data_IF_151900603684
#
_entry.id   IF_151900603684
#
_cell.length_a   1.000
_cell.length_b   1.000
_cell.length_c   1.000
_cell.angle_alpha   90.00
_cell.angle_beta   90.00
_cell.angle_gamma   90.00
#
_symmetry.space_group_name_H-M   'P 1'
#
loop_
_entity.id
_entity.type
_entity.pdbx_description
1 polymer ?
#
# COMPACT_ATOMS: atom_id res chain seq x y z
N UNK A 1 -14.57 -20.29 31.06
CA UNK A 1 -14.50 -18.61 30.75
C UNK A 1 -15.32 -18.39 29.88
N UNK A 2 -16.56 -17.78 29.61
CA UNK A 2 -17.76 -17.34 28.50
C UNK A 2 -16.88 -16.72 27.80
N UNK A 3 -17.52 -16.45 25.75
CA UNK A 3 -16.92 -15.50 25.27
C UNK A 3 -16.35 -13.82 25.85
N UNK A 4 -17.38 -14.14 26.15
CA UNK A 4 -18.09 -12.61 27.04
C UNK A 4 -16.83 -12.14 28.08
N UNK A 5 -16.39 -12.67 28.92
CA UNK A 5 -15.89 -12.88 29.82
C UNK A 5 -13.98 -12.87 28.92
N UNK A 6 -13.86 -13.35 28.31
CA UNK A 6 -12.61 -13.37 27.55
C UNK A 6 -12.74 -12.23 26.54
N UNK A 7 -13.39 -11.57 26.20
CA UNK A 7 -13.66 -10.50 25.65
C UNK A 7 -13.34 -9.51 26.16
N UNK A 8 -13.67 -9.27 27.87
CA UNK A 8 -13.62 -8.38 28.70
C UNK A 8 -12.38 -8.07 28.87
N UNK A 9 -11.61 -9.61 28.95
CA UNK A 9 -9.99 -9.68 29.49
C UNK A 9 -9.18 -9.07 28.17
N UNK A 10 -9.46 -9.95 27.20
CA UNK A 10 -8.34 -9.12 26.42
C UNK A 10 -8.82 -7.56 26.19
N UNK A 11 -9.76 -7.05 26.14
CA UNK A 11 -9.88 -5.48 26.50
C UNK A 11 -8.97 -5.03 27.64
N UNK A 12 -9.24 -5.33 28.89
CA UNK A 12 -8.29 -4.81 29.85
C UNK A 12 -6.67 -4.92 29.59
N UNK A 13 -6.30 -6.34 28.81
CA UNK A 13 -5.11 -6.26 28.20
C UNK A 13 -4.48 -5.47 27.03
N UNK A 14 -5.51 -5.18 26.18
CA UNK A 14 -5.36 -4.44 24.83
C UNK A 14 -4.64 -3.16 25.53
N UNK A 15 -3.75 -2.53 24.68
CA UNK A 15 -3.10 -1.36 25.27
C UNK A 15 -3.82 0.07 24.48
N UNK A 16 -4.49 0.94 25.00
CA UNK A 16 -5.26 1.45 24.34
C UNK A 16 -4.35 2.82 23.63
N UNK A 17 -4.79 2.79 22.40
CA UNK A 17 -4.01 3.36 21.22
C UNK A 17 -4.38 5.07 21.59
N UNK A 18 -3.77 5.49 21.04
CA UNK A 18 -3.37 7.18 21.18
C UNK A 18 -3.74 7.75 19.82
N UNK A 19 -5.08 7.79 19.52
CA UNK A 19 -5.69 8.08 18.19
C UNK A 19 -5.49 9.28 17.33
N UNK A 20 -5.46 10.03 18.04
CA UNK A 20 -5.41 11.61 17.31
C UNK A 20 -3.12 11.61 17.24
N UNK A 21 -2.80 11.12 18.19
CA UNK A 21 -1.22 11.14 17.30
C UNK A 21 -1.11 10.63 16.35
N UNK A 22 -1.92 9.15 16.50
CA UNK A 22 -1.24 8.49 15.58
C UNK A 22 -2.10 8.62 14.04
N UNK A 23 -2.81 9.80 13.97
CA UNK A 23 -3.48 9.99 13.13
C UNK A 23 -2.65 11.24 12.60
N UNK A 24 -2.72 12.16 13.44
CA UNK A 24 -1.57 13.08 13.14
C UNK A 24 0.08 12.41 12.43
N UNK A 25 0.75 11.15 13.00
CA UNK A 25 1.43 10.56 12.71
C UNK A 25 1.65 10.30 10.84
N UNK A 26 -0.07 9.17 10.52
CA UNK A 26 -0.32 8.99 9.56
C UNK A 26 -0.60 10.39 8.52
N UNK A 27 -1.10 11.47 9.12
CA UNK A 27 -1.20 12.36 7.90
C UNK A 27 -0.18 13.24 7.76
N UNK A 28 1.01 13.45 8.54
CA UNK A 28 2.16 13.47 8.28
C UNK A 28 3.33 12.65 7.31
N UNK A 29 3.37 11.37 7.56
CA UNK A 29 4.20 10.72 6.51
C UNK A 29 3.90 10.49 4.85
N UNK A 30 1.84 9.89 5.34
CA UNK A 30 1.34 10.19 4.18
C UNK A 30 1.32 11.34 3.34
N UNK A 31 0.92 12.59 3.54
CA UNK A 31 1.49 13.62 3.13
C UNK A 31 2.68 13.67 2.63
N UNK A 32 4.22 13.55 2.64
CA UNK A 32 5.40 13.53 2.52
C UNK A 32 5.80 12.33 1.63
N UNK A 33 5.29 11.59 1.55
CA UNK A 33 4.72 10.59 0.39
C UNK A 33 4.10 11.01 -1.11
N UNK A 34 3.09 11.85 -0.68
CA UNK A 34 2.41 11.98 -1.42
C UNK A 34 3.36 14.10 -2.19
N UNK A 35 3.74 14.17 -1.50
CA UNK A 35 5.08 15.93 -1.92
C UNK A 35 5.53 15.08 -2.44
N UNK A 36 6.49 13.62 -2.51
CA UNK A 36 7.39 12.96 -2.93
C UNK A 36 7.52 12.91 -4.51
N UNK A 37 6.07 12.17 -4.59
CA UNK A 37 5.38 11.55 -5.85
C UNK A 37 4.97 12.88 -6.89
N UNK A 38 4.64 14.40 -6.04
CA UNK A 38 4.59 15.18 -6.76
C UNK A 38 5.58 15.81 -7.51
N UNK A 39 6.65 15.58 -6.52
CA UNK A 39 8.11 16.29 -6.87
C UNK A 39 8.96 15.69 -8.12
N UNK A 40 8.45 13.99 -7.70
CA UNK A 40 8.73 13.02 -9.03
C UNK A 40 7.94 13.53 -10.62
N UNK A 41 7.08 13.54 -10.07
CA UNK A 41 6.17 13.91 -11.08
C UNK A 41 6.46 15.33 -12.25
N UNK A 42 6.98 16.06 -11.31
CA UNK A 42 6.67 18.10 -11.92
C UNK A 42 8.59 17.69 -11.92
N UNK A 43 8.89 17.25 -11.83
CA UNK A 43 10.42 16.55 -12.50
C UNK A 43 10.36 16.00 -13.76
N UNK A 44 9.54 15.06 -14.45
CA UNK A 44 9.63 14.11 -15.28
C UNK A 44 8.84 15.26 -16.34
N UNK A 45 7.66 16.00 -16.12
CA UNK A 45 7.22 17.02 -16.73
C UNK A 45 8.34 18.18 -17.39
N UNK A 46 9.08 18.34 -16.38
CA UNK A 46 9.78 19.51 -16.80
C UNK A 46 10.87 18.91 -17.62
N UNK A 47 11.36 17.25 -18.07
CA UNK A 47 12.18 16.81 -19.24
C UNK A 47 10.93 16.59 -20.31
N UNK A 48 10.45 17.44 -20.15
CA UNK A 48 9.45 18.00 -21.42
C UNK A 48 8.16 16.28 -21.65
N UNK A 49 8.49 15.50 -20.71
CA UNK A 49 7.70 13.98 -21.03
C UNK A 49 5.88 14.66 -20.87
N UNK A 50 5.39 13.52 -21.48
CA UNK A 50 3.87 13.68 -21.50
C UNK A 50 3.13 13.24 -20.12
N UNK A 51 2.34 13.95 -20.03
CA UNK A 51 1.49 13.57 -19.10
C UNK A 51 1.34 11.79 -18.56
N UNK A 52 0.81 11.18 -19.40
CA UNK A 52 1.29 9.98 -18.95
C UNK A 52 2.27 9.45 -18.51
N UNK A 53 2.97 9.75 -19.33
CA UNK A 53 5.05 8.82 -19.25
C UNK A 53 5.55 9.68 -18.15
N UNK A 54 5.18 10.60 -17.68
CA UNK A 54 5.03 11.19 -16.52
C UNK A 54 4.60 10.64 -15.08
N UNK A 55 3.45 10.26 -15.43
CA UNK A 55 2.60 9.13 -13.97
C UNK A 55 3.29 8.43 -13.56
N UNK A 56 4.06 7.35 -15.12
CA UNK A 56 4.14 6.38 -15.30
C UNK A 56 5.40 5.99 -14.50
N UNK A 57 6.58 6.70 -15.18
CA UNK A 57 7.55 6.93 -14.65
C UNK A 57 7.67 7.69 -13.03
N UNK A 58 6.72 8.26 -12.33
CA UNK A 58 6.60 8.49 -10.93
C UNK A 58 6.31 7.30 -10.40
N UNK A 59 5.06 6.61 -10.82
CA UNK A 59 4.53 5.25 -10.48
C UNK A 59 6.06 4.33 -9.75
N UNK A 60 6.54 4.02 -11.41
CA UNK A 60 7.73 3.28 -11.35
C UNK A 60 9.01 3.71 -10.26
N UNK A 61 9.19 4.77 -10.09
CA UNK A 61 10.59 5.19 -9.34
C UNK A 61 9.60 4.91 -8.21
N UNK A 62 8.64 5.22 -7.68
CA UNK A 62 8.01 5.16 -6.09
C UNK A 62 8.11 3.76 -5.81
N UNK A 63 7.42 2.95 -6.72
CA UNK A 63 7.68 1.49 -6.60
C UNK A 63 9.04 1.04 -5.92
N UNK A 64 9.90 0.99 -6.80
CA UNK A 64 11.38 1.29 -6.85
C UNK A 64 12.13 1.46 -5.81
N UNK A 65 11.41 2.93 -5.05
CA UNK A 65 12.21 3.43 -3.67
C UNK A 65 11.54 2.46 -2.64
N UNK A 66 10.10 2.16 -2.63
CA UNK A 66 9.40 1.23 -1.70
C UNK A 66 9.98 -0.02 -1.15
N UNK A 67 10.50 -0.66 -2.25
CA UNK A 67 11.08 -1.89 -2.24
C UNK A 67 12.18 -2.13 -2.16
N UNK A 68 12.62 -0.87 -2.08
CA UNK A 68 14.65 -0.71 -2.06
C UNK A 68 14.57 -0.32 -0.40
N UNK A 69 13.74 0.17 0.39
CA UNK A 69 13.51 0.58 1.80
C UNK A 69 12.94 0.09 2.21
N UNK A 70 12.06 -1.45 1.96
CA UNK A 70 11.79 -2.54 2.41
C UNK A 70 13.27 -3.86 2.41
N UNK A 71 13.42 -3.82 1.13
CA UNK A 71 14.65 -4.66 1.26
C UNK A 71 15.84 -4.51 2.03
N UNK A 72 15.92 -2.86 2.52
CA UNK A 72 17.07 -2.43 3.45
C UNK A 72 15.97 -2.66 4.91
N UNK A 73 14.93 -3.06 5.10
CA UNK A 73 14.04 -2.55 6.48
C UNK A 73 13.94 -1.69 7.09
N UNK A 74 14.54 -0.35 6.22
CA UNK A 74 13.75 0.43 6.50
C UNK A 74 12.68 1.56 7.05
N UNK A 75 11.55 0.53 5.41
CA UNK A 75 10.30 0.98 5.81
C UNK A 75 9.80 0.06 6.53
N UNK A 76 10.03 -0.43 7.13
CA UNK A 76 9.35 -0.87 8.28
C UNK A 76 9.21 -0.40 9.56
N UNK A 77 10.47 0.29 10.11
CA UNK A 77 10.71 1.73 10.85
C UNK A 77 10.03 2.38 10.62
N UNK A 78 9.86 2.86 9.69
CA UNK A 78 8.90 3.83 9.16
C UNK A 78 7.56 3.75 9.31
N UNK A 79 7.19 2.41 8.77
CA UNK A 79 5.39 1.89 8.88
C UNK A 79 5.13 1.99 10.60
N UNK A 80 6.36 1.47 11.42
CA UNK A 80 5.70 1.78 12.61
C UNK A 80 5.92 2.75 13.54
N UNK A 81 6.00 4.09 12.93
CA UNK A 81 5.74 5.14 13.69
C UNK A 81 4.91 5.70 12.65
N UNK A 82 4.54 5.76 11.41
CA UNK A 82 3.62 6.12 10.55
C UNK A 82 2.05 5.35 10.54
N UNK A 83 1.95 4.23 11.02
CA UNK A 83 1.00 3.72 11.26
C UNK A 83 0.13 3.77 9.55
N UNK A 84 -1.10 4.40 9.57
CA UNK A 84 -1.67 4.24 8.17
C UNK A 84 -1.23 5.21 7.03
N UNK A 85 -0.08 5.63 7.45
CA UNK A 85 0.53 6.70 6.71
C UNK A 85 1.27 6.27 5.41
N UNK A 86 1.29 5.09 5.52
CA UNK A 86 2.32 4.55 4.80
C UNK A 86 1.75 3.54 3.73
N UNK A 87 0.14 3.69 4.03
CA UNK A 87 -0.41 2.58 3.50
C UNK A 87 -1.11 3.55 1.99
N UNK A 88 -0.08 4.39 1.62
CA UNK A 88 -0.17 4.97 0.21
C UNK A 88 -0.01 4.09 -0.75
N UNK A 89 -1.15 4.17 -1.63
CA UNK A 89 -1.78 3.39 -2.58
C UNK A 89 -0.50 2.22 -3.40
N UNK A 90 0.47 3.21 -3.93
CA UNK A 90 1.68 2.56 -4.42
C UNK A 90 2.82 2.01 -3.69
N UNK A 91 3.19 3.09 -2.72
CA UNK A 91 4.28 2.72 -1.93
C UNK A 91 3.77 1.70 -1.18
N UNK A 92 2.44 1.45 -0.31
CA UNK A 92 2.37 0.64 0.47
C UNK A 92 2.11 -0.81 0.05
N UNK A 93 1.14 -0.97 -0.88
CA UNK A 93 1.21 -2.36 -2.17
C UNK A 93 2.57 -2.48 -2.64
N UNK A 94 3.62 -1.53 -2.97
CA UNK A 94 5.20 -2.37 -3.43
C UNK A 94 5.46 -2.78 -1.97
N UNK A 95 5.77 -2.30 -0.89
CA UNK A 95 6.04 -3.27 0.33
C UNK A 95 5.24 -4.26 0.69
N UNK A 96 3.87 -4.23 0.31
CA UNK A 96 2.96 -5.42 0.85
C UNK A 96 3.70 -6.78 -0.15
N UNK A 97 3.79 -6.31 -1.05
CA UNK A 97 5.08 -7.51 -2.04
C UNK A 97 6.15 -7.75 -1.43
N UNK A 98 7.06 -7.01 -1.50
CA UNK A 98 8.16 -7.04 -1.36
C UNK A 98 9.08 -7.25 0.07
N UNK A 99 7.71 -7.67 1.27
CA UNK A 99 8.07 -7.75 2.24
C UNK A 99 8.38 -9.21 2.46
N UNK A 100 6.88 -10.00 2.34
CA UNK A 100 7.10 -11.37 2.18
C UNK A 100 8.48 -11.78 1.45
N UNK A 101 8.21 -11.40 -0.06
CA UNK A 101 9.44 -11.85 -1.09
C UNK A 101 10.76 -11.67 -0.03
N UNK A 102 11.20 -10.82 0.41
CA UNK A 102 12.26 -10.55 1.16
C UNK A 102 12.83 -11.75 2.10
N UNK A 103 11.25 -12.20 2.86
CA UNK A 103 11.10 -12.89 4.17
C UNK A 103 11.24 -14.47 3.83
N UNK A 104 10.63 -14.65 3.19
CA UNK A 104 10.42 -16.13 2.40
C UNK A 104 11.40 -16.48 1.00
N UNK A 105 12.53 -15.69 1.34
CA UNK A 105 13.43 -15.80 -0.06
C UNK A 105 14.71 -17.49 0.10
N UNK A 106 14.34 -18.06 1.38
CA UNK A 106 15.07 -18.85 2.20
C UNK A 106 14.07 -20.25 1.72
N UNK A 107 12.98 -20.02 1.20
CA UNK A 107 12.05 -21.29 1.25
C UNK A 107 12.30 -21.63 -0.64
N UNK A 108 13.09 -21.16 -1.15
CA UNK A 108 13.27 -21.03 -2.56
C UNK A 108 12.28 -19.76 -3.43
N UNK A 109 12.70 -19.99 -4.83
CA UNK A 109 12.35 -18.33 -5.87
C UNK A 109 10.92 -19.11 -6.29
N UNK A 110 10.51 -20.49 -6.18
CA UNK A 110 9.15 -20.52 -6.78
C UNK A 110 8.07 -20.66 -5.52
N UNK A 111 8.18 -21.87 -4.52
CA UNK A 111 7.39 -22.10 -3.01
C UNK A 111 7.26 -21.02 -2.33
N UNK A 112 8.75 -20.02 -2.39
CA UNK A 112 8.97 -18.98 -1.03
C UNK A 112 8.25 -17.58 -1.67
N UNK A 113 9.21 -16.88 -2.57
CA UNK A 113 9.23 -16.07 -2.80
C UNK A 113 7.70 -15.09 -3.51
N UNK A 114 8.10 -16.30 -4.47
CA UNK A 114 7.32 -16.31 -6.05
C UNK A 114 5.42 -16.38 -5.21
N UNK A 115 5.88 -17.63 -4.57
CA UNK A 115 4.32 -17.84 -3.99
C UNK A 115 3.56 -16.89 -3.04
N UNK A 116 4.72 -16.73 -2.10
CA UNK A 116 3.97 -15.25 -1.39
C UNK A 116 3.80 -14.14 -1.92
N UNK A 117 4.70 -13.45 -3.20
CA UNK A 117 4.01 -12.66 -3.60
C UNK A 117 2.60 -12.31 -3.92
N UNK A 118 2.49 -13.80 -4.54
CA UNK A 118 1.32 -13.78 -5.06
C UNK A 118 0.18 -14.04 -4.55
N UNK A 119 0.42 -14.21 -3.00
CA UNK A 119 -0.94 -14.36 -2.25
C UNK A 119 -1.27 -13.03 -1.58
N UNK A 120 -0.36 -12.21 -1.56
CA UNK A 120 -0.69 -10.80 -1.50
C UNK A 120 -1.45 -10.05 -2.66
N UNK A 121 -0.70 -9.95 -4.02
CA UNK A 121 -1.12 -9.53 -4.82
C UNK A 121 -2.03 -10.07 -5.79
N UNK A 122 -2.20 -11.42 -5.66
CA UNK A 122 -3.73 -11.89 -6.46
C UNK A 122 -5.04 -11.51 -5.82
N UNK A 123 -5.30 -11.50 -4.47
CA UNK A 123 -6.43 -10.98 -3.89
C UNK A 123 -6.73 -9.76 -4.65
N UNK A 124 -5.95 -8.34 -4.27
CA UNK A 124 -5.60 -7.27 -5.13
C UNK A 124 -6.46 -6.93 -6.50
N UNK A 125 -5.41 -7.77 -7.14
CA UNK A 125 -5.89 -7.80 -8.50
C UNK A 125 -6.95 -8.28 -8.51
N UNK A 126 -7.58 -9.47 -7.92
CA UNK A 126 -8.83 -9.82 -8.34
C UNK A 126 -10.15 -9.08 -7.76
N UNK A 127 -9.77 -8.27 -6.82
CA UNK A 127 -10.77 -7.36 -6.45
C UNK A 127 -10.94 -6.45 -6.94
N UNK A 128 -9.87 -6.00 -6.93
CA UNK A 128 -9.74 -4.64 -7.75
C UNK A 128 -10.53 -4.50 -9.20
N UNK A 129 -9.61 -5.35 -10.02
CA UNK A 129 -10.52 -5.79 -11.49
C UNK A 129 -12.54 -5.94 -11.73
N UNK A 130 -12.54 -7.03 -10.47
CA UNK A 130 -13.62 -7.05 -10.45
C UNK A 130 -14.72 -5.82 -9.79
N UNK A 131 -14.56 -5.07 -8.89
CA UNK A 131 -14.63 -3.72 -8.96
C UNK A 131 -14.84 -2.86 -9.34
N UNK A 132 -14.09 -2.50 -10.65
CA UNK A 132 -13.64 -2.09 -11.86
C UNK A 132 -14.98 -2.20 -13.01
N UNK A 133 -15.02 -3.47 -13.33
CA UNK A 133 -16.26 -3.95 -14.16
C UNK A 133 -17.63 -3.97 -13.51
N UNK A 134 -17.81 -4.39 -12.31
CA UNK A 134 -18.97 -3.76 -11.85
C UNK A 134 -18.94 -2.22 -12.01
N UNK A 135 -18.45 -1.46 -11.78
CA UNK A 135 -18.19 0.16 -11.94
C UNK A 135 -18.52 0.70 -13.55
N UNK A 136 -17.63 0.01 -14.10
CA UNK A 136 -17.86 0.18 -15.21
C UNK A 136 -19.15 -0.30 -16.45
N UNK A 137 -19.79 -1.13 -15.63
CA UNK A 137 -21.27 -1.63 -16.27
C UNK A 137 -21.92 -0.64 -15.71
N UNK A 138 -22.43 -0.23 -14.59
CA UNK A 138 -23.24 0.85 -13.99
C UNK A 138 -23.16 1.84 -14.33
N UNK A 139 -21.68 2.29 -14.64
CA UNK A 139 -21.44 3.76 -15.44
C UNK A 139 -22.40 3.66 -16.80
N UNK A 140 -21.42 2.68 -17.78
CA UNK A 140 -22.24 2.33 -18.68
C UNK A 140 -23.77 2.54 -18.76
N UNK A 141 -24.38 1.77 -18.38
CA UNK A 141 -25.83 1.68 -17.93
C UNK A 141 -26.05 3.27 -18.03
N UNK A 142 -25.80 3.86 -16.83
CA UNK A 142 -26.12 5.39 -16.62
C UNK A 142 -26.23 6.44 -17.59
N UNK A 143 -25.23 6.18 -18.73
CA UNK A 143 -24.69 6.68 -19.87
C UNK A 143 -25.85 6.29 -20.71
N UNK A 144 -26.32 5.17 -21.15
CA UNK A 144 -27.47 5.19 -22.00
C UNK A 144 -28.96 5.47 -21.48
N UNK A 145 -28.99 5.61 -20.24
CA UNK A 145 -30.67 6.39 -19.93
C UNK A 145 -30.27 7.52 -19.67
N UNK A 146 -29.21 8.08 -19.42
CA UNK A 146 -29.15 9.69 -19.23
C UNK A 146 -29.03 10.31 -20.15
#
# INVERSE_FOLDING_TARGET
MTNEDYGKYVDSLAPKSKCLRNCLNAFWVGGLICVLGQLLMNGFRALDLSKDLSATATSICLVFLSALLTGLAVYDDIAKRAGAGTLVPITGFANSIAAPAVEFQTEGIILGTCAKMFTIAGPVLVYGTAASVIYGIIYWLWQCIA
#
